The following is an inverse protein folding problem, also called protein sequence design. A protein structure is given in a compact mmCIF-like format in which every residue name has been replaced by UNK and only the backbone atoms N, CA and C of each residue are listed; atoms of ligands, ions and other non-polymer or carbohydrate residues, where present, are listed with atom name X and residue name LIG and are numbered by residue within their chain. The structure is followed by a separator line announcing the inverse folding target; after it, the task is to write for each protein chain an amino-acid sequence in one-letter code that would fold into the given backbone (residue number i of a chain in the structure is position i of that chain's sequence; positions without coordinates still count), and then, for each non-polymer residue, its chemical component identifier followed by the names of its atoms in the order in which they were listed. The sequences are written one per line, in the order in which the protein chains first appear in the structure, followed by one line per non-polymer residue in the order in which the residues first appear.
data_IF_005013838389
#
_entry.id   IF_005013838389
#
_cell.length_a   1.000
_cell.length_b   1.000
_cell.length_c   1.000
_cell.angle_alpha   90.00
_cell.angle_beta   90.00
_cell.angle_gamma   90.00
#
_symmetry.space_group_name_H-M   'P 1'
#
loop_
_entity.id
_entity.type
_entity.pdbx_description
1 polymer ?
#
# COMPACT_ATOMS: atom_id res chain seq x y z
N UNK A 1 -22.36 42.50 -0.52
CA UNK A 1 -21.24 42.71 -1.21
C UNK A 1 -20.98 42.40 -2.04
N UNK A 2 -20.45 42.77 -3.36
CA UNK A 2 -20.22 43.06 -5.05
C UNK A 2 -18.92 41.92 -4.67
N UNK A 3 -19.03 40.41 -5.78
CA UNK A 3 -17.69 39.93 -5.50
C UNK A 3 -16.95 40.27 -6.38
N UNK A 4 -15.68 40.74 -6.57
CA UNK A 4 -14.88 41.67 -7.61
C UNK A 4 -13.40 40.35 -8.27
N UNK A 5 -12.70 40.49 -8.86
CA UNK A 5 -11.57 39.85 -9.24
C UNK A 5 -10.80 39.67 -7.78
N UNK A 6 -10.55 41.09 -7.34
CA UNK A 6 -10.10 41.21 -6.73
C UNK A 6 -9.86 40.22 -5.40
N UNK A 7 -11.09 40.04 -4.98
CA UNK A 7 -11.49 38.70 -4.05
C UNK A 7 -11.14 37.84 -3.80
N UNK A 8 -10.48 37.46 -5.04
CA UNK A 8 -9.79 36.01 -5.20
C UNK A 8 -8.36 35.88 -4.14
N UNK A 9 -8.06 36.92 -4.05
CA UNK A 9 -6.84 36.66 -3.21
C UNK A 9 -6.89 37.37 -1.56
N UNK A 10 -8.50 37.63 -1.40
CA UNK A 10 -8.97 37.60 0.03
C UNK A 10 -9.57 36.10 0.75
N UNK A 11 -9.56 35.07 -0.46
CA UNK A 11 -10.10 33.61 0.04
C UNK A 11 -8.90 32.85 0.76
N UNK A 12 -9.33 32.23 1.99
CA UNK A 12 -8.67 31.84 2.97
C UNK A 12 -8.93 30.13 2.44
N UNK A 13 -8.08 29.21 3.22
CA UNK A 13 -8.28 28.16 3.05
C UNK A 13 -7.72 27.81 4.66
N UNK A 14 -8.42 26.75 5.57
CA UNK A 14 -8.18 26.00 6.51
C UNK A 14 -9.13 24.66 6.59
N UNK A 15 -8.16 23.48 7.67
CA UNK A 15 -8.83 22.54 8.16
C UNK A 15 -9.86 22.69 9.27
N UNK A 16 -11.30 21.55 8.60
CA UNK A 16 -12.52 22.02 9.22
C UNK A 16 -12.60 21.89 10.64
N UNK A 17 -12.92 22.74 11.81
CA UNK A 17 -12.89 22.57 13.17
C UNK A 17 -13.77 21.68 13.68
N UNK A 18 -13.31 21.08 14.75
CA UNK A 18 -14.38 19.74 15.13
C UNK A 18 -16.11 20.01 15.42
N UNK A 19 -16.06 21.70 15.52
CA UNK A 19 -17.63 22.00 15.86
C UNK A 19 -18.20 21.87 14.28
N UNK A 20 -17.25 22.21 13.07
CA UNK A 20 -17.70 22.65 12.00
C UNK A 20 -18.05 21.42 11.02
N UNK A 21 -17.62 19.87 11.62
CA UNK A 21 -17.45 18.85 11.00
C UNK A 21 -18.59 18.19 10.19
N UNK A 22 -20.52 18.51 11.07
CA UNK A 22 -21.79 18.56 10.80
C UNK A 22 -22.07 19.40 9.71
N UNK A 23 -22.07 20.50 9.80
CA UNK A 23 -22.23 21.17 8.59
C UNK A 23 -21.39 20.65 7.31
N UNK A 24 -20.08 20.76 7.86
CA UNK A 24 -19.37 19.70 6.56
C UNK A 24 -20.07 18.89 5.75
N UNK A 25 -19.99 18.14 7.06
CA UNK A 25 -20.76 16.96 5.72
C UNK A 25 -22.17 16.76 5.73
N UNK A 26 -23.26 17.87 5.94
CA UNK A 26 -24.32 18.40 5.87
C UNK A 26 -24.53 19.32 4.42
N UNK A 27 -23.60 19.94 3.84
CA UNK A 27 -23.25 20.77 2.76
C UNK A 27 -22.90 19.67 1.54
N UNK A 28 -21.68 18.97 2.13
CA UNK A 28 -21.15 18.04 0.94
C UNK A 28 -22.47 16.93 0.74
N UNK A 29 -23.10 16.05 1.62
CA UNK A 29 -24.17 15.39 1.13
C UNK A 29 -25.23 16.07 0.48
N UNK A 30 -25.77 17.50 0.33
CA UNK A 30 -26.71 18.28 -0.15
C UNK A 30 -26.26 18.60 -1.56
N UNK A 31 -25.21 18.88 -1.93
CA UNK A 31 -24.67 19.90 -3.05
C UNK A 31 -23.52 18.44 -3.96
N UNK A 32 -22.79 17.97 -3.22
CA UNK A 32 -22.04 16.96 -3.96
C UNK A 32 -22.56 16.28 -4.77
N UNK A 33 -22.25 15.83 -6.08
CA UNK A 33 -22.89 14.52 -6.54
C UNK A 33 -22.73 12.93 -5.80
N UNK A 34 -21.76 12.48 -5.68
CA UNK A 34 -21.63 11.92 -4.89
C UNK A 34 -21.22 11.70 -3.31
N UNK A 35 -22.21 12.52 -2.98
CA UNK A 35 -22.47 13.12 -1.18
C UNK A 35 -21.40 13.36 -0.63
N UNK A 36 -21.77 13.16 0.93
CA UNK A 36 -20.54 13.35 1.96
C UNK A 36 -19.82 12.04 2.18
N UNK A 37 -18.26 12.21 2.32
CA UNK A 37 -17.65 10.91 2.38
C UNK A 37 -16.78 10.81 4.28
N UNK A 38 -17.31 9.83 5.37
CA UNK A 38 -17.08 9.63 6.21
C UNK A 38 -15.19 9.85 6.11
N UNK A 39 -14.45 10.61 7.60
CA UNK A 39 -13.08 10.46 7.92
C UNK A 39 -12.94 8.77 7.99
N UNK A 40 -11.92 8.53 6.73
CA UNK A 40 -11.93 7.26 7.04
C UNK A 40 -10.36 6.74 7.16
N UNK A 41 -9.40 6.47 7.67
CA UNK A 41 -7.60 6.53 8.03
C UNK A 41 -7.66 8.15 8.17
N UNK A 42 -6.18 8.08 7.43
CA UNK A 42 -5.29 9.49 7.38
C UNK A 42 -6.75 10.46 6.17
N UNK A 43 -7.47 11.34 6.73
CA UNK A 43 -8.11 12.39 6.24
C UNK A 43 -8.29 13.83 6.86
N UNK A 44 -7.95 14.30 6.07
CA UNK A 44 -8.08 16.00 6.16
C UNK A 44 -9.50 16.64 5.28
N UNK A 45 -10.16 17.50 6.51
CA UNK A 45 -11.02 17.87 5.26
C UNK A 45 -10.90 19.90 5.85
N UNK A 46 -10.79 20.21 4.35
CA UNK A 46 -10.86 21.88 4.05
C UNK A 46 -11.97 22.41 3.47
N UNK A 47 -12.27 23.82 4.38
CA UNK A 47 -13.28 24.70 4.17
C UNK A 47 -12.78 26.10 3.65
N UNK A 48 -13.58 26.33 2.30
CA UNK A 48 -12.51 27.55 1.72
C UNK A 48 -13.21 28.70 2.33
N UNK A 49 -12.94 30.12 2.58
CA UNK A 49 -13.80 31.15 3.28
C UNK A 49 -13.66 32.25 2.57
N UNK A 50 -14.25 33.71 2.27
CA UNK A 50 -14.42 34.72 1.96
C UNK A 50 -15.48 35.50 3.35
N UNK A 51 -14.75 36.45 3.82
CA UNK A 51 -15.36 37.25 5.01
C UNK A 51 -16.27 36.01 6.49
N UNK A 52 -15.47 35.14 6.29
CA UNK A 52 -16.42 33.77 7.27
C UNK A 52 -17.29 33.08 6.63
N UNK A 53 -17.96 33.36 5.09
CA UNK A 53 -18.80 32.86 4.67
C UNK A 53 -17.65 31.39 3.98
N UNK A 54 -18.55 30.41 3.51
CA UNK A 54 -17.79 29.11 2.86
C UNK A 54 -18.00 29.56 1.30
N UNK A 55 -16.79 28.93 0.88
CA UNK A 55 -16.93 29.39 -0.45
C UNK A 55 -17.23 27.58 -0.94
N UNK A 56 -15.73 26.94 -0.61
CA UNK A 56 -15.83 25.54 -0.92
C UNK A 56 -15.57 24.70 -0.48
N UNK A 57 -15.80 23.52 -0.32
CA UNK A 57 -14.66 22.17 0.57
C UNK A 57 -13.85 21.51 -0.35
N UNK A 58 -13.39 20.49 0.58
CA UNK A 58 -12.36 19.86 -0.31
C UNK A 58 -12.34 18.51 0.87
N UNK A 59 -12.11 17.26 0.53
CA UNK A 59 -11.97 16.37 0.88
C UNK A 59 -10.09 15.73 0.96
N UNK A 60 -9.23 15.84 1.54
CA UNK A 60 -8.16 15.10 1.28
C UNK A 60 -7.98 13.84 1.86
N UNK A 61 -7.88 12.57 1.40
CA UNK A 61 -7.81 10.91 2.13
C UNK A 61 -6.54 10.27 1.49
N UNK A 62 -6.67 9.38 2.15
CA UNK A 62 -5.70 7.97 1.65
C UNK A 62 -5.98 7.29 0.15
N UNK A 63 -4.70 7.57 -0.48
CA UNK A 63 -4.73 7.24 -1.79
C UNK A 63 -5.31 6.23 -2.22
N UNK A 64 -5.67 6.10 -3.49
CA UNK A 64 -6.35 4.72 -4.11
C UNK A 64 -5.65 3.77 -3.71
N UNK A 65 -5.68 2.56 -3.26
CA UNK A 65 -4.72 0.77 -3.33
C UNK A 65 -4.44 1.56 -4.41
N UNK A 66 -5.47 0.95 -5.67
CA UNK A 66 -4.78 0.32 -6.75
C UNK A 66 -5.26 1.65 -8.22
N UNK A 67 -4.17 2.44 -8.47
CA UNK A 67 -4.03 2.92 -9.53
C UNK A 67 -3.25 2.93 -10.70
N UNK A 68 -3.57 2.07 -11.97
CA UNK A 68 -1.98 1.45 -12.80
C UNK A 68 -1.73 2.81 -13.73
N UNK A 69 -2.65 3.60 -13.65
CA UNK A 69 -2.08 4.91 -14.75
C UNK A 69 -1.45 5.73 -14.37
N UNK A 70 -1.58 6.05 -12.87
CA UNK A 70 -0.39 6.50 -11.62
C UNK A 70 0.75 6.06 -11.73
N UNK A 71 0.25 4.51 -10.95
CA UNK A 71 1.69 3.67 -10.61
C UNK A 71 2.86 3.33 -11.94
N UNK A 72 2.29 3.75 -13.11
CA UNK A 72 3.24 3.76 -14.52
C UNK A 72 3.44 5.07 -14.82
N UNK A 73 2.86 5.61 -14.39
CA UNK A 73 3.63 7.25 -14.29
C UNK A 73 4.54 7.50 -13.59
N UNK A 74 4.57 6.96 -12.23
CA UNK A 74 5.19 7.53 -11.17
C UNK A 74 6.87 6.58 -11.66
N UNK A 75 6.14 5.66 -12.46
CA UNK A 75 7.31 4.10 -12.71
C UNK A 75 8.18 3.45 -11.51
N UNK A 76 7.45 2.80 -10.58
CA UNK A 76 7.51 2.27 -9.27
C UNK A 76 6.92 0.57 -9.49
N UNK A 77 7.93 -0.07 -8.69
CA UNK A 77 7.74 -1.53 -8.68
C UNK A 77 6.64 -1.64 -7.22
N UNK A 78 5.44 -2.67 -7.58
CA UNK A 78 4.43 -3.27 -7.26
C UNK A 78 5.23 -3.74 -5.85
N UNK A 79 6.21 -4.17 -5.55
CA UNK A 79 6.37 -3.94 -4.05
C UNK A 79 6.95 -2.86 -3.19
N UNK A 80 7.10 -1.73 -4.23
CA UNK A 80 7.58 -0.43 -3.29
C UNK A 80 6.43 0.39 -3.21
N UNK A 81 5.03 -0.25 -3.73
CA UNK A 81 4.14 0.83 -3.94
C UNK A 81 3.09 0.76 -2.88
N UNK A 82 2.99 -0.37 -2.26
CA UNK A 82 2.07 -0.66 -1.12
C UNK A 82 2.75 0.42 0.07
N UNK A 83 4.27 0.30 0.21
CA UNK A 83 4.71 1.13 1.46
C UNK A 83 4.50 2.24 1.01
N UNK A 84 4.42 3.48 0.22
CA UNK A 84 4.18 4.45 -0.65
C UNK A 84 3.17 5.30 -0.56
N UNK A 85 2.14 4.20 -0.85
CA UNK A 85 0.48 4.94 -0.54
C UNK A 85 0.83 5.72 0.24
N UNK A 86 1.05 5.77 1.81
CA UNK A 86 1.23 6.93 2.53
C UNK A 86 1.79 8.15 1.81
N UNK A 87 2.32 8.11 0.98
CA UNK A 87 3.08 9.92 0.84
C UNK A 87 2.28 10.47 -0.62
N UNK A 88 0.96 9.60 -0.55
CA UNK A 88 -0.08 10.50 -1.61
C UNK A 88 -1.46 10.18 -0.60
N UNK A 89 -1.94 11.28 -1.12
CA UNK A 89 -3.40 11.96 -0.89
C UNK A 89 -3.85 12.14 -2.15
N UNK A 90 -5.10 11.53 -2.01
CA UNK A 90 -6.41 11.67 -2.39
C UNK A 90 -7.24 12.64 -2.50
N UNK A 91 -7.47 13.72 -3.68
CA UNK A 91 -8.36 14.96 -3.25
C UNK A 91 -9.95 14.31 -3.54
N UNK A 92 -10.34 13.39 -2.76
CA UNK A 92 -11.54 12.32 -3.13
C UNK A 92 -13.27 13.39 -3.25
N UNK A 93 -13.26 14.68 -2.83
CA UNK A 93 -13.96 15.21 -2.68
C UNK A 93 -13.68 17.05 -2.93
N UNK A 94 -14.17 17.42 -4.02
CA UNK A 94 -14.38 19.16 -4.26
C UNK A 94 -15.75 19.69 -4.42
N UNK A 95 -15.41 20.72 -4.29
CA UNK A 95 -17.16 21.37 -3.64
C UNK A 95 -17.04 22.69 -3.91
N UNK A 96 -17.70 23.43 -4.93
CA UNK A 96 -18.11 24.86 -4.92
C UNK A 96 -19.21 24.94 -4.56
N UNK A 97 -19.34 25.64 -3.09
CA UNK A 97 -21.02 25.85 -2.67
C UNK A 97 -21.50 26.62 -3.66
N UNK A 98 -22.97 25.98 -3.87
CA UNK A 98 -23.93 27.37 -4.59
C UNK A 98 -24.19 28.84 -4.51
N UNK A 99 -23.98 29.39 -5.40
CA UNK A 99 -23.77 31.29 -5.27
C UNK A 99 -22.39 31.41 -5.65
N UNK A 100 -21.26 30.43 -5.68
CA UNK A 100 -19.73 30.55 -5.60
C UNK A 100 -19.15 30.15 -6.93
N UNK A 101 -20.19 29.61 -7.86
CA UNK A 101 -19.67 29.47 -8.91
C UNK A 101 -18.94 30.81 -9.70
N UNK A 102 -17.78 31.31 -9.46
CA UNK A 102 -17.23 32.22 -10.40
C UNK A 102 -16.31 31.88 -10.71
N UNK A 103 -15.39 32.44 -11.64
CA UNK A 103 -14.28 32.34 -12.50
C UNK A 103 -13.14 32.17 -11.48
N UNK A 104 -12.10 30.86 -11.78
CA UNK A 104 -10.73 31.05 -11.21
C UNK A 104 -10.79 30.51 -9.53
N UNK A 105 -12.39 30.38 -8.84
CA UNK A 105 -12.22 30.24 -7.62
C UNK A 105 -11.99 28.82 -7.23
N UNK A 106 -11.89 27.48 -8.11
CA UNK A 106 -11.66 26.12 -8.18
C UNK A 106 -10.34 26.48 -8.11
N UNK A 107 -9.84 26.55 -9.01
CA UNK A 107 -7.93 26.75 -9.10
C UNK A 107 -7.49 27.65 -8.38
N UNK A 108 -7.77 28.95 -7.38
CA UNK A 108 -7.21 29.79 -6.59
C UNK A 108 -7.27 28.64 -5.08
N UNK A 109 -8.56 27.89 -4.82
CA UNK A 109 -9.12 27.17 -3.57
C UNK A 109 -7.87 25.72 -3.96
N UNK A 110 -7.72 25.61 -5.04
CA UNK A 110 -6.48 24.53 -5.20
C UNK A 110 -4.79 24.81 -4.93
N UNK A 111 -4.40 26.03 -5.44
CA UNK A 111 -3.73 26.60 -5.05
C UNK A 111 -3.12 27.09 -3.61
N UNK A 112 -4.73 27.49 -2.88
CA UNK A 112 -4.21 27.45 -1.57
C UNK A 112 -4.10 26.32 -0.68
N UNK A 113 -4.39 24.97 -1.05
CA UNK A 113 -4.36 23.98 -0.70
C UNK A 113 -3.21 23.32 -0.84
N UNK A 114 -2.62 23.43 -1.99
CA UNK A 114 -1.09 22.81 -2.13
C UNK A 114 -0.12 23.79 -1.77
N UNK A 115 -0.18 24.86 -0.75
CA UNK A 115 0.66 26.21 -0.23
C UNK A 115 0.39 25.45 1.39
N UNK A 116 -0.01 24.80 1.42
CA UNK A 116 -0.35 24.18 3.35
C UNK A 116 -0.19 22.89 3.31
N UNK A 117 -0.88 21.84 2.40
CA UNK A 117 -1.14 20.37 2.59
C UNK A 117 -0.17 19.71 3.07
N UNK A 118 0.99 20.00 2.47
CA UNK A 118 2.58 19.64 3.16
C UNK A 118 2.52 19.14 4.38
N UNK A 119 2.30 20.39 4.92
CA UNK A 119 2.88 21.32 6.48
C UNK A 119 1.28 20.40 7.33
N UNK A 120 0.25 20.56 6.98
CA UNK A 120 -0.89 19.55 7.44
C UNK A 120 -0.54 17.92 7.61
N UNK A 121 -0.83 17.89 6.69
CA UNK A 121 -0.17 16.60 6.04
C UNK A 121 0.68 15.65 7.64
N UNK A 122 1.92 16.46 7.47
CA UNK A 122 2.66 16.04 8.07
C UNK A 122 2.62 16.47 9.31
N UNK A 123 2.01 17.73 9.97
CA UNK A 123 1.58 17.76 11.48
C UNK A 123 0.39 16.83 11.71
N UNK A 124 -0.36 16.51 11.31
CA UNK A 124 -1.47 15.30 11.54
C UNK A 124 -0.78 13.95 11.66
N UNK A 125 -0.15 13.28 10.62
CA UNK A 125 -0.32 12.41 10.56
C UNK A 125 1.18 11.77 10.40
N UNK A 126 2.04 12.92 10.87
CA UNK A 126 3.55 12.30 11.59
C UNK A 126 4.98 11.92 9.93
N UNK A 127 4.31 12.23 8.93
CA UNK A 127 5.00 11.88 7.78
C UNK A 127 4.67 12.37 6.24
N UNK A 128 5.91 12.55 5.57
CA UNK A 128 5.83 13.46 4.16
C UNK A 128 4.36 13.12 3.29
N UNK A 129 4.19 13.74 2.26
CA UNK A 129 3.10 13.77 1.25
C UNK A 129 3.91 14.34 0.16
N UNK A 130 4.06 13.86 -0.65
CA UNK A 130 4.92 13.96 -2.03
C UNK A 130 4.06 14.19 -3.34
N UNK A 131 2.95 13.72 -3.13
CA UNK A 131 1.89 13.76 -4.71
C UNK A 131 0.72 13.76 -4.21
N UNK A 132 -0.20 14.48 -4.77
CA UNK A 132 -2.26 14.22 -4.66
C UNK A 132 -2.53 13.76 -5.82
N UNK A 133 -3.42 13.21 -5.82
CA UNK A 133 -4.01 12.45 -7.20
C UNK A 133 -5.73 12.59 -7.13
N UNK A 134 -6.54 12.92 -7.74
CA UNK A 134 -7.79 12.72 -8.19
C UNK A 134 -8.76 11.95 -8.98
N UNK A 135 -9.85 11.78 -8.55
CA UNK A 135 -10.43 10.95 -9.92
C UNK A 135 -11.57 12.10 -10.42
N UNK A 136 -12.25 12.34 -11.53
CA UNK A 136 -12.71 12.48 -12.35
C UNK A 136 -13.41 12.39 -13.19
N UNK A 137 -14.74 12.03 -13.13
CA UNK A 137 -15.90 11.77 -14.01
C UNK A 137 -16.35 12.16 -15.03
N UNK A 138 -15.63 11.56 -16.27
CA UNK A 138 -15.13 12.21 -17.40
C UNK A 138 -17.05 12.28 -18.25
N UNK A 139 -17.68 11.73 -18.07
CA UNK A 139 -19.11 12.27 -18.52
C UNK A 139 -20.06 13.04 -17.54
N UNK A 140 -19.59 14.02 -16.80
CA UNK A 140 -20.29 14.69 -15.77
C UNK A 140 -19.17 16.01 -15.99
N UNK A 141 -17.73 15.79 -15.73
CA UNK A 141 -16.71 16.71 -16.01
C UNK A 141 -15.82 16.81 -16.80
N UNK A 142 -15.05 17.84 -17.14
CA UNK A 142 -13.95 17.37 -18.31
C UNK A 142 -12.46 17.73 -17.30
N UNK A 143 -12.80 18.00 -16.03
CA UNK A 143 -11.77 18.30 -15.00
C UNK A 143 -11.00 19.61 -15.47
N UNK A 144 -11.56 20.65 -15.70
CA UNK A 144 -10.93 22.33 -15.87
C UNK A 144 -10.30 23.10 -15.23
N UNK A 145 -10.92 22.90 -13.58
CA UNK A 145 -10.13 23.72 -12.66
C UNK A 145 -8.84 22.80 -12.25
N UNK A 146 -8.53 21.49 -12.75
CA UNK A 146 -6.97 20.99 -12.03
C UNK A 146 -6.25 20.66 -13.98
N UNK A 147 -6.76 21.05 -14.58
CA UNK A 147 -5.84 21.51 -16.01
C UNK A 147 -5.36 22.97 -15.76
N UNK A 148 -6.54 24.19 -15.23
CA UNK A 148 -5.83 25.20 -15.22
C UNK A 148 -4.91 25.50 -14.05
N UNK A 149 -4.81 24.68 -12.95
CA UNK A 149 -4.05 24.46 -11.94
C UNK A 149 -2.77 23.79 -12.26
N UNK A 150 -2.23 23.31 -13.31
CA UNK A 150 -1.01 22.92 -13.82
C UNK A 150 -0.81 21.33 -13.33
N UNK A 151 -2.17 20.33 -12.83
CA UNK A 151 -2.16 19.25 -12.54
C UNK A 151 -2.07 18.53 -13.91
N UNK A 152 -1.14 17.22 -14.01
CA UNK A 152 -0.82 16.38 -15.09
C UNK A 152 -1.88 15.41 -15.12
N UNK A 153 -2.64 15.73 -16.21
CA UNK A 153 -3.96 14.18 -17.22
C UNK A 153 -3.06 12.99 -17.08
N UNK A 154 -3.35 12.10 -16.43
CA UNK A 154 -2.81 10.85 -16.81
C UNK A 154 -3.82 9.93 -17.72
N UNK A 155 -4.67 10.30 -17.99
CA UNK A 155 -5.29 9.45 -18.89
C UNK A 155 -6.35 8.84 -17.89
N UNK A 156 -7.43 7.49 -18.40
CA UNK A 156 -8.59 7.11 -17.66
C UNK A 156 -7.80 6.14 -16.76
N UNK A 157 -9.24 5.32 -15.95
CA UNK A 157 -8.92 4.77 -15.07
C UNK A 157 -9.52 3.23 -15.65
N UNK A 158 -9.38 1.75 -15.37
CA UNK A 158 -10.05 0.80 -16.52
C UNK A 158 -11.39 0.66 -15.92
N UNK A 159 -12.44 1.69 -14.86
CA UNK A 159 -13.25 1.38 -14.98
C UNK A 159 -13.80 0.57 -13.39
N UNK A 160 -12.90 -0.31 -13.15
CA UNK A 160 -12.94 -1.32 -12.08
C UNK A 160 -13.70 -0.52 -10.30
N UNK A 161 -14.17 -0.89 -10.24
CA UNK A 161 -14.93 -0.56 -8.75
C UNK A 161 -14.74 -1.68 -7.52
N UNK A 162 -14.55 -1.38 -6.34
CA UNK A 162 -14.14 -2.61 -5.28
C UNK A 162 -15.32 -2.96 -5.24
N UNK A 163 -15.77 -4.14 -4.89
CA UNK A 163 -17.32 -4.40 -3.89
C UNK A 163 -16.78 -5.37 -3.16
N UNK A 164 -17.76 -5.74 -2.07
CA UNK A 164 -17.59 -6.53 -0.67
C UNK A 164 -16.72 -7.95 -1.40
N UNK A 165 -17.08 -8.27 -2.37
CA UNK A 165 -16.35 -9.64 -2.71
C UNK A 165 -15.17 -9.66 -3.46
N UNK A 166 -14.43 -8.27 -3.47
CA UNK A 166 -13.40 -7.90 -4.27
C UNK A 166 -13.29 -6.81 -5.48
N UNK A 167 -13.39 -7.07 -6.64
CA UNK A 167 -14.10 -6.07 -7.75
C UNK A 167 -14.81 -6.47 -8.50
N UNK A 168 -15.75 -5.46 -9.14
CA UNK A 168 -16.51 -5.26 -10.63
C UNK A 168 -15.89 -6.40 -11.55
N UNK A 169 -16.81 -7.16 -11.95
CA UNK A 169 -17.00 -8.34 -13.42
C UNK A 169 -16.87 -7.03 -14.34
N UNK A 170 -17.96 -6.16 -14.27
CA UNK A 170 -17.93 -5.38 -15.09
C UNK A 170 -17.02 -3.49 -14.80
N UNK A 171 -16.68 -3.37 -15.97
CA UNK A 171 -15.82 -1.81 -15.64
C UNK A 171 -17.51 -1.05 -16.21
N UNK A 172 -17.69 0.05 -15.12
CA UNK A 172 -18.94 0.93 -15.00
C UNK A 172 -18.44 2.30 -15.75
N UNK A 173 -17.67 2.74 -15.10
CA UNK A 173 -17.27 4.10 -15.67
C UNK A 173 -15.86 4.44 -15.59
N UNK A 174 -14.97 4.15 -16.88
CA UNK A 174 -13.51 4.91 -16.39
C UNK A 174 -13.58 6.44 -15.76
N UNK A 175 -12.60 6.31 -15.05
CA UNK A 175 -12.33 7.83 -14.55
C UNK A 175 -11.07 8.66 -14.77
N UNK A 176 -10.98 9.83 -14.93
CA UNK A 176 -9.49 10.49 -15.63
C UNK A 176 -8.73 10.75 -14.47
N UNK A 177 -7.66 10.13 -14.04
CA UNK A 177 -6.79 10.59 -13.09
C UNK A 177 -5.74 11.99 -13.72
N UNK A 178 -5.94 12.87 -12.09
CA UNK A 178 -5.10 13.95 -12.18
C UNK A 178 -4.19 13.59 -11.39
N UNK A 179 -2.86 14.03 -11.03
CA UNK A 179 -2.21 13.81 -10.42
C UNK A 179 -1.43 15.58 -10.32
N UNK A 180 -0.55 15.68 -8.82
CA UNK A 180 -0.04 16.99 -8.60
C UNK A 180 1.15 16.71 -7.61
N UNK A 181 2.41 16.74 -8.32
CA UNK A 181 3.86 16.68 -7.63
C UNK A 181 3.75 17.69 -6.33
N UNK A 182 4.19 17.55 -5.45
CA UNK A 182 4.05 18.61 -4.17
C UNK A 182 5.87 19.22 -4.39
N UNK A 183 6.43 18.30 -4.75
CA UNK A 183 8.10 18.96 -5.07
C UNK A 183 8.34 17.88 -6.39
N UNK A 184 9.80 18.95 -7.00
CA UNK A 184 10.15 18.79 -8.34
C UNK A 184 10.48 17.42 -8.41
N UNK A 185 10.99 16.65 -7.49
CA UNK A 185 11.66 15.23 -7.53
C UNK A 185 10.65 14.17 -6.70
N UNK A 186 9.35 14.19 -6.89
CA UNK A 186 7.94 13.19 -6.44
C UNK A 186 8.99 12.02 -7.01
N UNK A 187 8.60 12.09 -8.11
CA UNK A 187 8.85 10.41 -8.51
C UNK A 187 10.06 9.68 -8.36
N UNK A 188 10.94 10.51 -8.25
CA UNK A 188 12.18 9.62 -7.92
C UNK A 188 12.11 9.23 -6.15
N UNK A 189 11.60 10.65 -5.02
CA UNK A 189 11.37 10.10 -4.60
C UNK A 189 10.63 9.10 -3.70
N UNK A 190 9.59 8.98 -4.70
CA UNK A 190 8.30 7.76 -4.24
C UNK A 190 9.38 6.58 -4.81
N UNK A 191 10.00 6.50 -5.81
CA UNK A 191 10.61 5.42 -6.32
C UNK A 191 11.95 4.97 -5.54
N UNK A 192 12.91 5.55 -4.54
CA UNK A 192 13.61 5.68 -4.16
C UNK A 192 13.41 4.37 -2.68
N UNK A 193 14.73 4.13 -2.44
CA UNK A 193 14.53 2.97 -1.25
C UNK A 193 15.04 3.99 0.22
N UNK A 194 14.47 4.55 0.93
CA UNK A 194 13.92 5.12 2.08
C UNK A 194 15.10 5.12 3.03
N UNK A 195 16.62 6.12 2.87
CA UNK A 195 17.77 5.84 3.49
C UNK A 195 17.44 6.08 5.51
N UNK A 196 16.10 6.22 5.77
CA UNK A 196 15.89 6.35 6.87
C UNK A 196 14.76 5.58 7.34
N UNK A 197 14.61 4.36 8.06
CA UNK A 197 13.79 3.30 8.29
C UNK A 197 12.72 3.43 9.95
N UNK A 198 12.92 4.77 10.26
CA UNK A 198 12.51 4.84 11.38
C UNK A 198 10.86 5.02 11.59
N UNK A 199 10.53 5.20 10.42
CA UNK A 199 8.46 5.46 10.27
C UNK A 199 8.12 3.96 8.82
N UNK A 200 8.76 2.82 8.91
CA UNK A 200 7.37 1.48 8.28
C UNK A 200 6.66 1.65 9.17
N UNK A 201 5.45 2.37 9.73
CA UNK A 201 4.01 1.76 9.50
C UNK A 201 3.46 0.64 8.72
N UNK A 202 4.34 -0.62 8.49
CA UNK A 202 4.28 -1.63 7.90
C UNK A 202 5.37 -2.17 6.54
N UNK A 203 5.81 -2.96 6.77
CA UNK A 203 7.01 -3.53 6.16
C UNK A 203 6.41 -3.77 4.90
N UNK A 204 7.55 -3.72 3.96
CA UNK A 204 7.49 -3.85 2.52
C UNK A 204 6.72 -5.53 2.29
N UNK A 205 5.00 -4.71 2.26
CA UNK A 205 4.31 -6.19 1.63
C UNK A 205 4.50 -6.35 -0.05
N UNK A 206 5.04 -7.71 0.13
CA UNK A 206 5.22 -8.25 -0.93
C UNK A 206 3.64 -8.33 -1.68
N UNK A 207 3.18 -7.86 -2.62
CA UNK A 207 1.82 -9.04 -2.85
C UNK A 207 2.51 -9.85 -4.42
N UNK A 208 2.17 -10.99 -4.42
CA UNK A 208 2.57 -11.83 -5.01
C UNK A 208 1.66 -11.33 -6.54
N UNK A 209 2.29 -11.59 -7.87
CA UNK A 209 1.67 -11.60 -8.96
C UNK A 209 1.47 -13.04 -9.33
N UNK A 210 0.68 -13.59 -10.45
CA UNK A 210 0.04 -14.50 -10.41
C UNK A 210 1.36 -15.77 -11.02
N UNK A 211 2.38 -15.44 -11.25
CA UNK A 211 3.05 -16.59 -11.93
C UNK A 211 4.33 -16.92 -10.38
N UNK A 212 4.49 -15.79 -9.63
CA UNK A 212 5.01 -16.00 -7.99
C UNK A 212 4.56 -17.24 -7.36
N UNK A 213 2.74 -16.57 -7.20
CA UNK A 213 1.63 -17.44 -6.93
C UNK A 213 1.96 -18.93 -7.54
N UNK A 214 1.90 -18.93 -8.48
CA UNK A 214 2.38 -20.96 -9.34
C UNK A 214 3.54 -21.15 -8.78
N UNK A 215 4.79 -20.47 -8.94
CA UNK A 215 5.94 -21.08 -8.85
C UNK A 215 6.17 -21.13 -7.14
N UNK A 216 5.62 -20.27 -6.57
CA UNK A 216 6.07 -20.32 -5.19
C UNK A 216 5.85 -21.76 -4.05
N UNK A 217 4.80 -22.28 -4.79
CA UNK A 217 4.91 -24.03 -4.02
C UNK A 217 5.62 -24.94 -5.02
N UNK A 218 6.38 -24.74 -5.70
CA UNK A 218 7.28 -25.13 -6.41
C UNK A 218 8.35 -25.86 -6.16
N UNK A 219 8.74 -24.05 -5.42
CA UNK A 219 10.19 -24.28 -4.48
C UNK A 219 9.96 -25.00 -3.25
N UNK A 220 8.80 -25.70 -2.65
CA UNK A 220 8.90 -26.06 -1.75
C UNK A 220 8.55 -27.58 -1.76
N UNK A 221 8.65 -28.13 -3.36
CA UNK A 221 8.40 -29.64 -3.58
C UNK A 221 9.20 -30.44 -3.52
N UNK A 222 10.47 -30.35 -3.03
CA UNK A 222 11.28 -31.32 -2.72
C UNK A 222 11.66 -31.46 -1.20
N UNK A 223 10.64 -31.13 -0.17
CA UNK A 223 10.71 -31.17 0.94
C UNK A 223 9.84 -32.85 1.34
N UNK A 224 10.48 -33.43 2.07
CA UNK A 224 9.59 -34.49 2.25
C UNK A 224 8.08 -34.21 3.35
N UNK A 225 6.90 -35.07 3.26
CA UNK A 225 6.32 -34.26 3.88
C UNK A 225 5.89 -35.30 5.39
N UNK A 226 6.30 -34.83 6.59
CA UNK A 226 6.59 -35.06 7.91
C UNK A 226 5.40 -35.62 8.69
N UNK A 227 4.15 -35.36 8.05
CA UNK A 227 3.06 -36.35 8.15
C UNK A 227 2.40 -37.24 7.56
N UNK A 228 1.85 -38.36 8.97
CA UNK A 228 1.30 -39.29 8.65
C UNK A 228 0.40 -39.46 6.65
N UNK A 229 -0.13 -40.61 6.48
CA UNK A 229 -0.72 -40.54 5.44
C UNK A 229 -2.30 -39.77 5.76
N UNK A 230 -3.08 -40.27 6.50
CA UNK A 230 -4.11 -39.51 7.21
C UNK A 230 -4.59 -38.59 6.83
N UNK A 231 -3.18 -37.83 7.37
CA UNK A 231 -3.19 -36.49 7.78
C UNK A 231 -2.69 -35.40 6.41
N UNK A 232 -2.86 -35.45 5.41
CA UNK A 232 -2.35 -35.63 4.15
C UNK A 232 -3.60 -34.85 3.07
N UNK A 233 -4.25 -33.76 3.75
CA UNK A 233 -5.45 -33.00 2.90
C UNK A 233 -4.59 -32.37 1.73
N UNK A 234 -3.79 -31.35 2.00
CA UNK A 234 -3.30 -30.17 1.91
C UNK A 234 -2.15 -30.71 0.74
N UNK A 235 -1.39 -30.45 -0.13
CA UNK A 235 -0.01 -31.18 -0.48
C UNK A 235 0.66 -30.19 0.57
N UNK A 236 2.06 -30.58 1.23
CA UNK A 236 3.00 -29.50 1.53
C UNK A 236 3.49 -28.46 0.98
N UNK A 237 4.12 -29.04 -0.02
CA UNK A 237 4.24 -27.90 -0.98
C UNK A 237 3.25 -26.69 -0.69
N UNK A 238 1.89 -26.78 -1.34
CA UNK A 238 1.16 -25.73 -0.75
C UNK A 238 0.71 -25.00 0.23
N UNK A 239 0.52 -25.85 1.54
CA UNK A 239 0.52 -25.08 2.83
C UNK A 239 2.35 -24.30 2.88
N UNK A 240 3.49 -24.60 2.42
CA UNK A 240 4.40 -23.76 2.73
C UNK A 240 4.49 -22.91 1.95
N UNK A 241 3.79 -23.03 0.27
CA UNK A 241 3.48 -21.89 -0.57
C UNK A 241 2.65 -20.52 0.02
N UNK A 242 1.86 -21.21 0.65
CA UNK A 242 1.21 -20.24 1.91
C UNK A 242 1.09 -19.34 2.08
N UNK A 243 2.11 -20.28 3.52
CA UNK A 243 2.94 -19.05 4.64
C UNK A 243 4.15 -18.58 3.92
N UNK A 244 4.53 -19.08 3.13
CA UNK A 244 5.79 -18.03 3.16
C UNK A 244 4.86 -16.78 1.99
N UNK A 245 3.92 -17.35 0.90
CA UNK A 245 3.28 -16.09 -0.07
C UNK A 245 3.13 -15.33 1.59
N UNK A 246 2.03 -15.54 2.38
CA UNK A 246 1.38 -14.74 3.44
C UNK A 246 2.60 -13.81 4.24
N UNK A 247 3.87 -14.45 4.66
CA UNK A 247 4.82 -13.93 5.40
C UNK A 247 5.33 -12.84 4.40
N UNK A 248 5.45 -12.71 2.94
CA UNK A 248 5.84 -12.05 1.92
C UNK A 248 5.34 -11.15 1.82
N UNK A 249 3.92 -11.15 1.80
CA UNK A 249 3.02 -10.07 2.39
C UNK A 249 2.65 -9.09 3.31
N UNK A 250 3.67 -9.61 4.39
CA UNK A 250 3.94 -8.93 5.63
C UNK A 250 2.98 -9.95 6.71
N UNK A 251 2.52 -10.82 6.58
CA UNK A 251 1.70 -11.24 7.54
C UNK A 251 2.44 -12.17 8.67
N UNK A 252 1.91 -12.22 10.23
CA UNK A 252 3.00 -12.34 11.06
C UNK A 252 2.29 -13.34 11.97
N UNK A 253 2.69 -14.69 12.15
CA UNK A 253 1.76 -15.36 12.67
C UNK A 253 0.48 -16.43 12.14
N UNK A 254 0.37 -17.39 12.48
CA UNK A 254 -0.18 -18.67 11.91
C UNK A 254 -2.17 -18.25 11.62
N UNK A 255 -2.27 -17.25 12.96
CA UNK A 255 -3.69 -16.79 12.47
C UNK A 255 -3.57 -15.64 11.36
N UNK A 256 -2.61 -14.66 11.51
CA UNK A 256 -3.01 -13.83 9.95
C UNK A 256 -2.90 -14.77 8.76
N UNK A 257 -1.86 -15.51 8.81
CA UNK A 257 -1.25 -16.63 7.48
C UNK A 257 -2.98 -17.20 7.63
N UNK A 258 -3.40 -18.08 7.86
CA UNK A 258 -4.75 -18.28 7.78
C UNK A 258 -6.04 -17.58 7.22
N UNK A 259 -5.75 -16.24 7.71
CA UNK A 259 -6.79 -15.53 7.38
C UNK A 259 -6.35 -14.95 5.97
N UNK A 260 -5.15 -14.75 5.59
CA UNK A 260 -4.54 -14.11 4.28
C UNK A 260 -4.95 -15.06 3.62
N UNK A 261 -4.77 -16.59 3.92
CA UNK A 261 -4.77 -17.88 3.41
C UNK A 261 -6.72 -17.58 2.76
N UNK A 262 -7.54 -17.42 3.86
CA UNK A 262 -8.90 -17.59 3.44
C UNK A 262 -9.52 -15.91 2.54
N UNK A 263 -8.81 -15.04 2.62
CA UNK A 263 -9.25 -14.25 2.06
C UNK A 263 -8.93 -13.87 0.38
N UNK A 264 -8.08 -14.62 -0.15
CA UNK A 264 -7.63 -15.02 -1.34
C UNK A 264 -8.99 -15.59 -2.41
N UNK A 265 -8.92 -14.88 -3.24
CA UNK A 265 -10.24 -15.52 -4.45
C UNK A 265 -9.59 -16.48 -5.08
N UNK A 266 -11.00 -17.13 -5.83
CA UNK A 266 -10.56 -18.74 -5.85
C UNK A 266 -9.72 -18.87 -7.01
N UNK A 267 -8.85 -17.83 -8.07
CA UNK A 267 -8.08 -18.24 -8.66
C UNK A 267 -6.72 -18.16 -8.17
N UNK A 268 -6.71 -17.24 -6.83
CA UNK A 268 -5.42 -16.88 -6.56
C UNK A 268 -4.75 -18.81 -5.97
N UNK A 269 -6.37 -18.75 -4.93
CA UNK A 269 -5.93 -20.43 -4.58
C UNK A 269 -5.81 -21.65 -5.33
N UNK A 270 -6.28 -21.35 -6.56
CA UNK A 270 -5.56 -22.01 -7.38
C UNK A 270 -4.63 -21.52 -8.27
N UNK A 271 -3.98 -20.78 -8.23
CA UNK A 271 -2.52 -20.53 -8.51
C UNK A 271 -1.80 -21.36 -7.28
N UNK A 272 -1.97 -20.88 -6.62
CA UNK A 272 -1.35 -21.66 -5.35
C UNK A 272 -1.13 -23.50 -4.87
N UNK A 273 -2.01 -23.68 -5.85
CA UNK A 273 -2.23 -25.41 -6.29
C UNK A 273 -3.43 -25.60 -4.96
N UNK A 274 -4.01 -25.04 -4.09
CA UNK A 274 -4.75 -25.40 -3.49
C UNK A 274 -5.99 -26.87 -3.79
N UNK A 275 -6.20 -27.31 -2.80
CA UNK A 275 -7.06 -29.02 -2.82
C UNK A 275 -8.86 -28.40 -3.93
N UNK A 276 -8.89 -28.53 -4.73
CA UNK A 276 -10.57 -28.61 -5.14
C UNK A 276 -11.76 -29.74 -4.35
N UNK A 277 -12.90 -29.09 -3.86
CA UNK A 277 -13.47 -29.71 -2.78
C UNK A 277 -15.37 -29.02 -3.76
N UNK A 278 -16.21 -29.79 -3.62
CA UNK A 278 -17.19 -29.34 -4.83
C UNK A 278 -16.93 -28.16 -5.50
N UNK A 279 -16.29 -28.14 -6.40
CA UNK A 279 -16.08 -27.52 -7.12
C UNK A 279 -15.79 -25.89 -7.34
N UNK A 280 -14.58 -25.61 -5.40
CA UNK A 280 -14.01 -24.55 -4.98
C UNK A 280 -12.55 -24.77 -4.54
N UNK A 281 -11.81 -24.34 -4.69
CA UNK A 281 -10.14 -24.14 -3.96
C UNK A 281 -10.42 -23.98 -2.60
N UNK A 282 -10.00 -24.58 -1.48
CA UNK A 282 -10.14 -25.13 -0.41
C UNK A 282 -8.47 -24.78 0.35
N UNK A 283 -8.12 -23.79 0.86
CA UNK A 283 -6.55 -23.47 1.54
C UNK A 283 -6.95 -24.55 3.16
N UNK A 284 -5.68 -24.36 3.43
CA UNK A 284 -5.25 -25.17 4.93
C UNK A 284 -6.15 -24.20 6.12
N UNK A 285 -6.26 -25.05 7.05
CA UNK A 285 -6.76 -24.01 8.15
C UNK A 285 -5.43 -23.87 8.95
N UNK A 286 -5.85 -22.81 10.31
CA UNK A 286 -4.59 -22.41 10.86
C UNK A 286 -4.16 -23.42 11.07
N UNK A 287 -4.29 -24.77 12.16
CA UNK A 287 -4.34 -25.75 12.82
C UNK A 287 -3.38 -26.06 11.30
N UNK A 288 -3.55 -26.31 10.36
CA UNK A 288 -2.89 -27.49 9.38
C UNK A 288 -1.02 -26.61 9.27
N UNK A 289 -1.57 -25.09 9.14
CA UNK A 289 -0.29 -24.61 8.84
C UNK A 289 0.69 -24.47 9.64
N UNK A 290 -0.05 -24.61 11.02
CA UNK A 290 1.16 -24.36 12.43
C UNK A 290 1.96 -25.98 12.39
N UNK A 291 0.69 -26.66 12.47
CA UNK A 291 1.24 -28.34 12.36
C UNK A 291 2.28 -28.52 11.54
N UNK A 292 2.67 -27.91 10.15
CA UNK A 292 3.36 -28.24 9.08
C UNK A 292 4.37 -27.68 9.54
N UNK A 293 4.22 -26.15 9.88
CA UNK A 293 5.59 -25.30 10.29
C UNK A 293 6.34 -26.03 10.90
N UNK A 294 5.72 -26.55 12.13
CA UNK A 294 6.51 -27.08 13.46
C UNK A 294 7.44 -27.76 13.21
N UNK A 295 6.68 -29.10 12.26
CA UNK A 295 7.41 -30.51 12.17
C UNK A 295 8.44 -30.33 10.84
N UNK A 296 8.72 -29.00 10.20
CA UNK A 296 9.90 -28.88 8.73
C UNK A 296 11.18 -28.79 9.55
N UNK A 297 11.79 -29.31 9.29
CA UNK A 297 13.49 -29.10 9.43
C UNK A 297 13.53 -27.71 8.85
N UNK A 298 14.31 -26.91 10.42
CA UNK A 298 14.44 -25.67 9.28
C UNK A 298 15.54 -25.39 8.08
N UNK A 299 16.72 -26.26 7.32
CA UNK A 299 17.65 -25.59 6.97
C UNK A 299 17.02 -26.75 5.60
N UNK A 300 15.80 -27.29 5.75
CA UNK A 300 14.79 -27.55 4.52
C UNK A 300 14.23 -26.16 4.00
N UNK A 301 13.80 -25.86 4.79
CA UNK A 301 12.89 -24.55 4.59
C UNK A 301 13.96 -23.47 4.02
N UNK A 302 14.86 -22.95 4.94
CA UNK A 302 15.95 -22.13 4.01
C UNK A 302 16.37 -22.39 2.65
N UNK A 303 16.96 -23.69 2.19
CA UNK A 303 17.20 -24.00 1.34
C UNK A 303 16.05 -23.27 0.11
N UNK A 304 14.83 -24.03 0.39
CA UNK A 304 14.02 -23.70 -0.28
C UNK A 304 13.31 -22.39 -0.62
N UNK A 305 13.67 -21.49 0.57
CA UNK A 305 13.30 -20.10 0.65
C UNK A 305 14.73 -19.39 -0.29
N UNK A 306 15.58 -19.97 -0.89
CA UNK A 306 16.97 -19.40 -1.19
C UNK A 306 16.60 -19.73 -2.86
N UNK A 307 16.34 -21.25 -3.05
CA UNK A 307 15.89 -21.45 -4.99
C UNK A 307 14.60 -20.00 -5.03
N UNK A 308 13.29 -19.74 -4.02
CA UNK A 308 12.91 -18.76 -4.57
C UNK A 308 13.40 -17.73 -4.75
N UNK A 309 14.48 -17.14 -3.65
CA UNK A 309 15.13 -15.77 -3.71
C UNK A 309 16.12 -15.63 -5.22
N UNK A 310 16.50 -16.78 -5.61
CA UNK A 310 17.37 -16.80 -7.03
C UNK A 310 16.90 -16.97 -7.73
N UNK A 311 15.61 -17.11 -8.06
CA UNK A 311 14.46 -17.31 -9.08
C UNK A 311 13.87 -15.72 -9.26
N UNK A 312 13.89 -14.84 -8.39
CA UNK A 312 12.65 -14.16 -8.10
C UNK A 312 13.42 -12.55 -7.52
N UNK A 313 14.25 -12.73 -6.29
CA UNK A 313 15.37 -12.00 -5.98
C UNK A 313 16.40 -11.29 -7.17
N UNK A 314 16.03 -9.53 -6.69
CA UNK A 314 17.21 -8.63 -7.82
C UNK A 314 18.29 -8.89 -6.98
N UNK A 315 19.23 -8.27 -7.91
CA UNK A 315 20.66 -7.77 -7.55
C UNK A 315 20.65 -7.21 -6.52
N UNK A 316 21.48 -7.30 -5.50
CA UNK A 316 21.49 -6.32 -4.32
C UNK A 316 22.93 -5.14 -5.14
N UNK A 317 22.56 -4.06 -5.06
CA UNK A 317 23.60 -2.87 -4.70
C UNK A 317 24.10 -2.98 -3.60
N UNK A 318 23.36 -2.99 -2.77
CA UNK A 318 23.86 -2.57 -1.20
C UNK A 318 23.67 -4.08 0.33
N UNK A 319 24.41 -4.56 0.49
CA UNK A 319 24.79 -5.66 1.43
C UNK A 319 24.45 -5.11 3.12
N UNK A 320 23.71 -6.14 3.73
CA UNK A 320 23.61 -5.38 5.53
C UNK A 320 24.00 -6.75 6.35
N UNK A 321 25.21 -6.37 6.95
CA UNK A 321 25.71 -6.90 8.13
C UNK A 321 24.48 -6.97 9.32
N UNK A 322 24.41 -8.28 9.46
CA UNK A 322 23.79 -8.36 11.03
C UNK A 322 24.41 -9.52 11.85
N UNK A 323 25.23 -8.90 13.34
CA UNK A 323 25.48 -10.04 14.05
C UNK A 323 24.78 -10.20 15.59
N UNK A 324 24.56 -11.74 15.48
CA UNK A 324 23.81 -11.97 16.41
C UNK A 324 24.52 -12.68 17.48
N UNK A 325 24.58 -12.30 18.65
CA UNK A 325 25.41 -12.79 19.97
C UNK A 325 24.06 -14.02 20.73
N UNK A 326 24.63 -14.90 20.05
CA UNK A 326 23.62 -16.31 21.28
C UNK A 326 23.91 -16.37 22.48
N UNK A 327 22.31 -16.06 23.35
CA UNK A 327 22.65 -15.97 24.97
C UNK A 327 22.39 -17.33 25.09
N UNK A 328 23.20 -18.08 25.85
CA UNK A 328 23.53 -18.88 26.70
C UNK A 328 24.03 -20.47 25.53
N UNK A 329 24.47 -20.09 24.23
CA UNK A 329 25.30 -21.00 23.71
C UNK A 329 26.96 -20.75 23.49
N UNK A 330 27.72 -21.21 24.52
CA UNK A 330 28.64 -21.27 25.01
C UNK A 330 29.15 -21.91 23.65
N UNK A 331 30.82 -22.18 23.72
CA UNK A 331 31.90 -22.49 22.58
C UNK A 331 32.47 -23.80 23.45
N UNK A 332 33.25 -24.22 23.03
CA UNK A 332 34.53 -25.46 23.91
C UNK A 332 35.47 -24.36 24.35
N UNK A 333 35.38 -23.35 24.19
CA UNK A 333 36.29 -22.54 25.26
C UNK A 333 35.67 -21.48 26.40
N UNK A 334 34.25 -21.90 26.61
CA UNK A 334 33.51 -20.86 27.14
C UNK A 334 33.26 -19.69 26.88
N UNK A 335 33.41 -19.22 25.76
CA UNK A 335 32.76 -18.05 25.00
C UNK A 335 31.61 -17.53 23.98
N UNK A 336 30.73 -16.86 24.39
CA UNK A 336 29.56 -16.64 23.58
C UNK A 336 29.86 -16.93 22.28
N UNK A 337 28.77 -17.72 22.04
CA UNK A 337 28.81 -17.53 20.12
C UNK A 337 28.22 -16.73 19.33
N UNK A 338 29.14 -16.16 18.74
CA UNK A 338 28.65 -14.98 18.06
C UNK A 338 28.68 -15.64 16.79
N UNK A 339 27.25 -15.00 15.97
CA UNK A 339 26.67 -15.46 14.54
C UNK A 339 26.81 -14.32 13.51
N UNK A 340 27.29 -14.28 12.73
CA UNK A 340 27.38 -12.85 11.80
C UNK A 340 26.91 -13.58 10.47
N UNK A 341 26.11 -12.62 9.81
CA UNK A 341 24.63 -12.69 8.63
C UNK A 341 25.07 -11.70 7.56
N UNK A 342 25.87 -11.95 6.66
CA UNK A 342 25.14 -10.90 5.50
C UNK A 342 23.89 -10.92 4.51
N UNK A 343 23.09 -10.35 5.02
CA UNK A 343 21.90 -10.24 4.25
C UNK A 343 21.66 -9.35 3.66
N UNK A 344 21.27 -9.54 2.18
CA UNK A 344 21.02 -8.42 0.79
C UNK A 344 19.89 -6.86 1.48
N UNK A 345 20.36 -5.98 0.81
CA UNK A 345 19.43 -5.27 2.05
C UNK A 345 17.61 -5.41 1.19
N UNK A 346 18.09 -5.40 -0.30
CA UNK A 346 16.35 -5.59 -1.41
C UNK A 346 16.37 -7.21 -0.83
N UNK A 347 17.27 -7.86 -1.63
CA UNK A 347 16.54 -9.22 -1.83
C UNK A 347 16.48 -10.15 -0.66
N UNK A 348 16.82 -9.68 0.79
CA UNK A 348 17.01 -10.43 1.73
C UNK A 348 17.59 -11.75 1.79
N UNK A 349 18.37 -11.75 0.59
CA UNK A 349 18.99 -13.55 0.50
C UNK A 349 20.45 -13.01 1.40
N UNK A 350 20.56 -14.56 2.78
CA UNK A 350 21.52 -14.57 3.57
C UNK A 350 22.33 -14.59 1.92
N UNK A 351 24.16 -13.73 2.31
CA UNK A 351 24.96 -14.06 1.24
C UNK A 351 25.96 -15.12 1.90
N UNK A 352 26.18 -14.89 3.14
CA UNK A 352 27.17 -15.39 4.22
C UNK A 352 26.51 -15.92 5.61
N UNK A 353 26.79 -17.15 6.40
CA UNK A 353 26.32 -17.45 7.64
C UNK A 353 27.76 -17.92 7.95
N UNK A 354 28.40 -17.28 9.17
CA UNK A 354 29.96 -17.69 9.60
C UNK A 354 29.76 -17.61 10.87
N UNK A 355 30.27 -18.77 11.53
CA UNK A 355 30.87 -18.61 13.06
C UNK A 355 31.85 -17.84 13.16
N UNK A 356 31.57 -16.68 14.17
CA UNK A 356 33.11 -15.80 13.93
C UNK A 356 33.78 -16.44 15.25
N UNK A 357 34.62 -16.97 14.84
CA UNK A 357 35.75 -17.28 16.01
C UNK A 357 36.45 -16.70 16.46
N UNK A 358 36.62 -15.47 17.66
CA UNK A 358 37.62 -14.38 18.04
C UNK A 358 38.63 -14.73 17.85
N UNK A 359 39.27 -13.41 16.65
CA UNK A 359 40.78 -13.22 16.70
C UNK A 359 41.24 -12.68 18.41
N UNK A 360 41.94 -13.45 18.44
CA UNK A 360 43.17 -12.89 19.81
C UNK A 360 42.74 -11.37 20.32
#
# INVERSE_FOLDING_TARGET
MEWRSEALWELQLRPVERGEEEQYQAEMSRHHYLGALNKIGETIWYVATWREQWVAQLSLSAAALKCSVRDRWIGWDFRIQYGRLNWIANNSRFLILPGWNRPNIGSRVLSLMERRVVADWKTRFGHRLLLLETFVDPERFHGGVYRASNWIDLGLTQGYRRVRKGYSSQAEAPKRVFVRPLCGNACIQLKQPEPHPSRRRGGPKIMLNADQMRLLPECFKTIPDPRRSQGRRHPLSVVLGIAAGATLCGMRGYKAIAEWANALGQHARERFGCRRENGHYVVPSEYVIRDCMIRIEPGALDRALNLWNQAWGQQDEALALDGKTMKNALDENGNQTHIMSVVGHQSKRCYAQKKWVPCL
#
